data_IF_537660944231
#
_entry.id   IF_537660944231
#
_cell.length_a   1.000
_cell.length_b   1.000
_cell.length_c   1.000
_cell.angle_alpha   90.00
_cell.angle_beta   90.00
_cell.angle_gamma   90.00
#
_symmetry.space_group_name_H-M   'P 1'
#
loop_
_entity.id
_entity.type
_entity.pdbx_description
1 polymer ?
#
# COMPACT_ATOMS: atom_id res chain seq x y z
N UNK A 1 -39.76 42.66 38.86
CA UNK A 1 -38.60 42.16 37.92
C UNK A 1 -38.14 40.71 38.53
N UNK A 2 -37.91 40.09 38.13
CA UNK A 2 -37.19 38.85 38.45
C UNK A 2 -36.23 38.21 37.28
N UNK A 3 -34.58 38.19 37.44
CA UNK A 3 -33.78 37.77 36.52
C UNK A 3 -34.52 36.49 36.24
N UNK A 4 -34.40 35.72 34.52
CA UNK A 4 -34.35 34.86 33.94
C UNK A 4 -32.85 33.97 33.92
N UNK A 5 -32.35 33.53 34.68
CA UNK A 5 -31.49 32.46 34.54
C UNK A 5 -31.42 31.59 33.04
N UNK A 6 -30.84 32.15 31.87
CA UNK A 6 -30.90 31.19 30.73
C UNK A 6 -29.28 29.97 31.05
N UNK A 7 -29.72 28.45 31.52
CA UNK A 7 -28.97 27.98 31.43
C UNK A 7 -28.35 27.13 30.21
N UNK A 8 -27.52 27.85 29.60
CA UNK A 8 -26.47 26.84 28.42
C UNK A 8 -26.40 25.55 28.44
N UNK A 9 -27.25 24.50 28.29
CA UNK A 9 -27.24 22.87 27.85
C UNK A 9 -25.71 23.37 26.61
N UNK A 10 -24.42 22.85 27.01
CA UNK A 10 -23.56 22.46 26.54
C UNK A 10 -23.89 20.88 25.83
N UNK A 11 -24.44 20.52 24.85
CA UNK A 11 -24.14 19.17 24.05
C UNK A 11 -23.21 18.86 24.15
N UNK A 12 -22.24 18.26 24.66
CA UNK A 12 -20.70 17.18 23.72
C UNK A 12 -21.34 16.38 22.88
N UNK A 13 -20.84 16.54 21.76
CA UNK A 13 -21.00 15.21 20.96
C UNK A 13 -20.14 14.93 21.51
N UNK A 14 -20.13 13.23 21.70
CA UNK A 14 -19.20 12.46 21.90
C UNK A 14 -19.08 11.61 20.54
N UNK A 15 -18.27 12.15 19.72
CA UNK A 15 -17.46 11.47 18.37
C UNK A 15 -17.36 10.09 18.68
N UNK A 16 -18.00 8.94 18.76
CA UNK A 16 -17.96 7.56 18.23
C UNK A 16 -16.74 7.44 17.81
N UNK A 17 -15.40 7.61 17.84
CA UNK A 17 -14.10 7.09 17.29
C UNK A 17 -14.16 5.58 17.73
N UNK A 18 -14.53 4.95 16.70
CA UNK A 18 -14.30 3.70 16.64
C UNK A 18 -13.35 2.82 17.20
N UNK A 19 -12.60 1.74 18.02
CA UNK A 19 -11.74 1.59 17.93
C UNK A 19 -10.96 1.26 16.79
N UNK A 20 -9.62 1.65 16.68
CA UNK A 20 -8.93 1.01 15.73
C UNK A 20 -9.06 -0.25 15.36
N UNK A 21 -8.95 -0.89 14.05
CA UNK A 21 -8.84 -2.03 13.66
C UNK A 21 -8.12 -2.50 14.39
N UNK A 22 -7.89 -4.15 14.87
CA UNK A 22 -6.36 -4.57 15.30
C UNK A 22 -5.63 -5.06 13.88
N UNK A 23 -4.28 -4.40 14.58
CA UNK A 23 -3.41 -4.88 13.12
C UNK A 23 -2.38 -6.11 13.97
N UNK A 24 -1.98 -6.70 13.03
CA UNK A 24 -1.35 -8.15 13.22
C UNK A 24 -0.51 -8.69 14.32
N UNK A 25 0.44 -7.62 14.91
CA UNK A 25 0.83 -7.35 16.08
C UNK A 25 -0.19 -7.30 17.42
N UNK A 26 -1.05 -6.76 17.29
CA UNK A 26 -2.14 -6.94 18.55
C UNK A 26 -2.66 -8.38 18.32
N UNK A 27 -2.99 -9.08 17.47
CA UNK A 27 -3.41 -10.47 17.38
C UNK A 27 -2.09 -11.05 17.99
N UNK A 28 -0.63 -11.01 18.86
CA UNK A 28 -0.13 -11.84 18.90
C UNK A 28 1.08 -12.03 17.98
N UNK A 29 0.73 -11.37 16.66
CA UNK A 29 1.77 -12.28 15.34
C UNK A 29 2.97 -11.72 15.50
N UNK A 30 4.21 -12.30 15.93
CA UNK A 30 5.47 -12.09 16.30
C UNK A 30 5.85 -11.55 14.88
N UNK A 31 6.71 -10.29 14.07
CA UNK A 31 7.55 -10.09 13.70
C UNK A 31 9.05 -9.64 14.13
N UNK A 32 10.13 -9.66 13.02
CA UNK A 32 11.09 -9.55 13.12
C UNK A 32 11.17 -7.82 13.30
N UNK A 33 12.21 -7.44 13.58
CA UNK A 33 12.69 -5.95 13.93
C UNK A 33 12.01 -4.96 14.71
N UNK A 34 12.23 -3.89 14.30
CA UNK A 34 11.35 -2.82 15.25
C UNK A 34 10.53 -1.69 14.68
N UNK A 35 9.69 -1.73 14.15
CA UNK A 35 8.77 -0.52 13.55
C UNK A 35 9.65 0.57 14.39
N UNK A 36 8.68 1.87 13.53
CA UNK A 36 8.52 3.35 13.99
C UNK A 36 7.30 3.42 14.43
N UNK A 37 7.06 4.57 14.54
CA UNK A 37 6.00 5.09 15.99
C UNK A 37 4.28 4.45 15.35
N UNK A 38 4.29 4.74 13.46
CA UNK A 38 3.29 4.65 13.07
C UNK A 38 2.92 2.92 12.95
N UNK A 39 4.56 2.55 12.51
CA UNK A 39 4.23 1.02 12.05
C UNK A 39 4.00 0.97 10.73
N UNK A 40 3.77 1.70 9.39
CA UNK A 40 3.67 2.72 8.64
C UNK A 40 4.49 3.08 7.55
N UNK A 41 4.28 3.06 6.37
CA UNK A 41 5.09 3.90 5.16
C UNK A 41 5.18 5.32 5.34
N UNK A 42 4.31 6.27 6.34
CA UNK A 42 4.32 7.27 6.14
C UNK A 42 5.55 7.51 7.81
N UNK A 43 5.87 6.40 8.36
CA UNK A 43 6.93 7.25 9.28
C UNK A 43 8.29 7.16 8.39
N UNK A 44 7.75 7.33 7.27
CA UNK A 44 9.11 7.46 6.15
C UNK A 44 9.08 9.51 5.87
N UNK A 45 9.66 10.27 6.91
CA UNK A 45 9.13 11.63 6.80
C UNK A 45 8.81 11.96 5.51
N UNK A 46 7.77 12.67 5.52
CA UNK A 46 7.21 13.65 4.30
C UNK A 46 6.58 12.43 3.45
N UNK A 47 6.70 11.67 3.80
CA UNK A 47 5.31 10.68 2.94
C UNK A 47 3.85 10.86 3.25
N UNK A 48 3.20 10.72 2.46
CA UNK A 48 1.91 11.03 2.46
C UNK A 48 0.90 10.05 2.10
N UNK A 49 -0.23 9.73 2.35
CA UNK A 49 -0.91 8.78 2.02
C UNK A 49 -2.61 9.05 1.69
N UNK A 50 -3.61 8.76 0.73
CA UNK A 50 -4.54 9.32 0.50
C UNK A 50 -5.18 8.34 -0.32
N UNK A 51 -6.76 8.26 0.06
CA UNK A 51 -7.28 7.47 -0.18
C UNK A 51 -9.17 7.78 -1.37
N UNK A 52 -9.73 7.13 -2.02
CA UNK A 52 -10.61 7.18 -2.48
C UNK A 52 -11.14 5.72 -2.38
N UNK A 53 -12.34 5.40 -1.75
CA UNK A 53 -13.15 3.79 -1.44
C UNK A 53 -14.41 4.09 -2.26
N UNK A 54 -14.66 3.29 -2.97
CA UNK A 54 -15.97 3.03 -3.85
C UNK A 54 -16.56 1.91 -3.98
N UNK A 55 -17.80 1.80 -2.57
CA UNK A 55 -18.56 0.74 -2.32
C UNK A 55 -19.88 0.94 -2.34
N UNK A 56 -20.52 0.53 -3.60
CA UNK A 56 -22.04 0.72 -3.61
C UNK A 56 -22.31 -0.79 -4.36
N UNK A 57 -23.78 -0.62 -4.40
CA UNK A 57 -25.12 -1.37 -4.62
C UNK A 57 -24.98 -2.94 -4.69
N UNK A 58 -25.56 -4.17 -4.55
CA UNK A 58 -25.50 -5.41 -4.41
C UNK A 58 -26.72 -6.50 -5.38
N UNK A 59 -26.49 -7.23 -5.33
CA UNK A 59 -26.89 -8.36 -6.06
C UNK A 59 -26.13 -8.77 -7.21
N UNK A 60 -26.77 -9.04 -8.82
CA UNK A 60 -26.36 -9.39 -9.75
C UNK A 60 -25.39 -8.38 -10.59
N UNK A 61 -24.45 -8.59 -10.93
CA UNK A 61 -23.89 -7.82 -11.75
C UNK A 61 -24.15 -7.09 -12.73
N UNK A 62 -24.60 -6.13 -13.10
CA UNK A 62 -25.34 -5.57 -13.92
C UNK A 62 -24.03 -4.32 -14.57
N UNK A 63 -23.49 -4.63 -16.38
CA UNK A 63 -22.33 -3.39 -16.40
C UNK A 63 -22.40 -1.91 -15.92
N UNK A 64 -21.62 -1.58 -16.07
CA UNK A 64 -22.39 -0.06 -15.68
C UNK A 64 -22.93 0.62 -14.54
N UNK A 65 -23.46 -0.67 -13.70
CA UNK A 65 -24.49 0.05 -12.55
C UNK A 65 -23.77 -0.89 -11.37
N UNK A 66 -22.66 -1.93 -11.26
CA UNK A 66 -22.57 -2.31 -9.83
C UNK A 66 -22.92 -4.04 -9.92
N UNK A 67 -22.92 -4.18 -8.95
CA UNK A 67 -22.01 -3.70 -7.77
C UNK A 67 -20.60 -3.49 -7.81
N UNK A 68 -20.30 -2.12 -7.05
CA UNK A 68 -18.76 -1.28 -7.16
C UNK A 68 -18.05 -1.72 -5.61
N UNK A 69 -16.84 -2.34 -6.18
CA UNK A 69 -15.80 -3.07 -4.88
C UNK A 69 -14.66 -2.27 -5.37
N UNK A 70 -13.98 -0.92 -5.77
CA UNK A 70 -12.97 -0.54 -6.16
C UNK A 70 -12.10 0.83 -5.42
N UNK A 71 -11.24 1.54 -6.23
CA UNK A 71 -10.97 2.65 -5.32
C UNK A 71 -9.72 3.22 -6.29
N UNK A 72 -8.87 4.32 -5.14
CA UNK A 72 -7.70 4.68 -5.97
C UNK A 72 -7.05 4.58 -4.60
N UNK A 73 -5.81 4.47 -4.42
CA UNK A 73 -4.86 4.83 -3.52
C UNK A 73 -3.36 5.90 -3.72
N UNK A 74 -2.98 6.42 -3.56
CA UNK A 74 -1.85 7.94 -3.40
C UNK A 74 -1.34 7.92 -2.51
N UNK A 75 0.04 7.58 -3.06
CA UNK A 75 1.18 7.77 -2.22
C UNK A 75 2.07 9.09 -2.89
N UNK A 76 2.77 9.87 -2.04
CA UNK A 76 3.23 10.91 -2.54
C UNK A 76 4.53 11.42 -1.85
N UNK A 77 5.77 10.95 -2.55
CA UNK A 77 7.18 10.67 -1.75
C UNK A 77 7.53 11.68 -0.72
N UNK A 78 7.19 12.72 -1.14
CA UNK A 78 7.35 14.16 -0.05
C UNK A 78 6.34 15.32 0.01
N UNK A 79 4.67 14.88 0.27
CA UNK A 79 3.72 15.41 0.07
C UNK A 79 3.41 16.29 -0.57
N UNK A 80 2.35 16.89 -0.82
CA UNK A 80 1.44 17.97 -1.61
C UNK A 80 2.69 19.21 -2.35
N UNK A 81 3.14 19.95 -0.59
CA UNK A 81 3.80 20.77 -0.48
C UNK A 81 5.10 20.83 -1.98
N UNK A 82 5.97 19.54 -1.80
CA UNK A 82 7.03 19.26 -2.49
C UNK A 82 6.72 18.14 -3.85
N UNK A 83 5.53 18.62 -4.60
CA UNK A 83 5.08 17.42 -5.33
C UNK A 83 5.68 17.58 -6.70
N UNK A 84 6.70 18.52 -7.04
CA UNK A 84 7.86 19.17 -7.89
C UNK A 84 8.72 18.74 -7.69
N UNK A 85 9.50 18.03 -6.77
CA UNK A 85 10.97 17.77 -5.94
C UNK A 85 10.72 16.15 -6.40
N UNK A 86 11.46 15.82 -7.63
CA UNK A 86 11.63 14.27 -8.07
C UNK A 86 12.23 13.63 -6.83
N UNK A 87 12.14 12.30 -6.58
CA UNK A 87 12.66 11.60 -5.70
C UNK A 87 13.83 10.64 -6.31
N UNK A 88 14.79 10.21 -5.74
CA UNK A 88 15.26 9.03 -6.51
C UNK A 88 14.64 7.87 -6.10
N UNK A 89 14.36 6.66 -7.13
CA UNK A 89 13.49 5.85 -7.53
C UNK A 89 14.32 4.36 -8.82
N UNK A 90 13.70 2.95 -7.83
CA UNK A 90 14.09 1.96 -8.77
C UNK A 90 12.94 1.16 -8.81
N UNK A 91 12.62 0.29 -10.06
CA UNK A 91 11.67 -0.42 -10.48
C UNK A 91 11.86 -1.97 -10.39
N UNK A 92 11.21 -2.89 -10.00
CA UNK A 92 11.58 -4.14 -10.62
C UNK A 92 9.96 -5.03 -10.42
N UNK A 93 10.10 -5.98 -11.82
CA UNK A 93 8.87 -6.70 -11.96
C UNK A 93 9.38 -8.08 -11.85
N UNK A 94 8.46 -8.71 -11.38
CA UNK A 94 9.18 -10.12 -10.62
C UNK A 94 8.25 -10.80 -12.00
N UNK A 95 7.30 -10.87 -11.89
CA UNK A 95 6.28 -11.63 -13.42
C UNK A 95 5.51 -10.07 -14.28
N UNK A 96 5.03 -10.75 -14.84
CA UNK A 96 4.53 -8.93 -15.90
C UNK A 96 3.12 -9.33 -16.09
N UNK A 97 2.18 -10.32 -15.39
CA UNK A 97 0.86 -9.58 -15.81
C UNK A 97 0.28 -9.04 -15.01
N UNK A 98 0.57 -7.91 -15.36
CA UNK A 98 -0.48 -6.80 -14.67
C UNK A 98 0.46 -5.47 -15.55
N UNK A 99 0.08 -4.46 -14.93
CA UNK A 99 0.71 -3.23 -15.46
C UNK A 99 1.43 -2.04 -14.31
N UNK A 100 2.10 -1.36 -14.37
CA UNK A 100 2.59 0.03 -13.78
C UNK A 100 3.51 0.97 -14.94
N UNK A 101 2.63 2.21 -14.78
CA UNK A 101 2.63 3.24 -16.11
C UNK A 101 4.53 3.67 -15.75
N UNK A 102 4.56 4.36 -16.63
CA UNK A 102 5.85 5.73 -16.48
C UNK A 102 7.14 4.94 -15.56
N UNK A 103 7.25 3.65 -15.65
CA UNK A 103 8.42 2.91 -15.29
C UNK A 103 9.99 2.70 -16.02
N UNK A 104 9.47 3.22 -17.27
CA UNK A 104 10.39 3.15 -18.37
C UNK A 104 10.95 4.51 -18.28
N UNK A 105 10.66 5.65 -17.46
CA UNK A 105 11.27 6.69 -17.13
C UNK A 105 11.78 6.52 -16.02
N UNK A 106 11.25 5.67 -14.98
CA UNK A 106 11.90 5.62 -13.48
C UNK A 106 13.01 4.53 -13.88
N UNK A 107 13.16 4.04 -14.98
CA UNK A 107 14.32 2.84 -15.33
C UNK A 107 15.93 3.73 -16.00
N UNK A 108 15.47 5.39 -16.68
CA UNK A 108 16.47 5.86 -17.32
C UNK A 108 16.49 7.09 -16.92
N UNK A 109 15.88 7.91 -16.24
CA UNK A 109 16.09 8.98 -15.65
C UNK A 109 16.73 8.64 -14.15
N UNK A 110 16.06 7.49 -13.09
CA UNK A 110 16.73 6.87 -11.67
C UNK A 110 15.87 7.95 -11.05
N UNK A 111 14.60 8.73 -11.27
CA UNK A 111 13.90 9.47 -10.26
C UNK A 111 12.16 9.24 -10.85
N UNK A 112 11.34 9.27 -9.77
CA UNK A 112 10.35 9.54 -9.58
C UNK A 112 10.24 10.53 -9.88
N UNK A 113 8.92 11.04 -10.41
CA UNK A 113 8.37 12.27 -10.87
C UNK A 113 6.80 12.43 -10.08
N UNK A 114 6.51 12.46 -9.41
CA UNK A 114 5.51 12.98 -8.82
C UNK A 114 4.67 11.93 -8.01
N UNK A 115 3.26 11.64 -7.37
CA UNK A 115 3.00 10.64 -6.67
C UNK A 115 3.12 9.03 -7.79
N UNK A 116 2.99 8.20 -6.36
CA UNK A 116 2.40 6.95 -7.29
C UNK A 116 1.26 6.09 -6.71
N UNK A 117 0.46 5.57 -8.09
CA UNK A 117 -1.05 5.79 -7.71
C UNK A 117 -1.36 4.33 -8.23
N UNK A 118 -2.34 3.24 -7.28
CA UNK A 118 -2.77 2.50 -7.35
C UNK A 118 -4.11 2.39 -7.32
N UNK A 119 -4.92 1.35 -8.16
CA UNK A 119 -6.07 1.58 -8.57
C UNK A 119 -6.67 -0.17 -9.32
N UNK A 120 -7.80 -0.67 -9.99
CA UNK A 120 -7.46 -1.84 -10.43
C UNK A 120 -7.57 -1.52 -12.14
N UNK A 121 -7.12 -2.62 -12.57
CA UNK A 121 -6.96 -3.43 -13.96
C UNK A 121 -7.15 -2.09 -15.33
N UNK A 122 -8.46 -1.85 -15.15
CA UNK A 122 -9.08 -1.12 -15.95
C UNK A 122 -9.02 0.19 -15.89
N UNK A 123 -8.96 0.83 -14.77
CA UNK A 123 -8.57 2.32 -14.25
C UNK A 123 -7.59 2.67 -14.36
N UNK A 124 -6.71 2.20 -14.74
CA UNK A 124 -5.06 2.67 -14.97
C UNK A 124 -5.13 3.79 -15.85
N UNK A 125 -5.95 3.74 -16.60
CA UNK A 125 -6.20 5.30 -17.92
C UNK A 125 -6.17 6.29 -17.47
N UNK A 126 -7.98 6.23 -16.84
CA UNK A 126 -8.52 7.37 -15.89
C UNK A 126 -7.41 7.96 -15.04
N UNK A 127 -6.96 7.09 -13.91
CA UNK A 127 -6.60 7.42 -12.93
C UNK A 127 -4.75 7.99 -13.56
N UNK A 128 -4.13 7.64 -14.48
CA UNK A 128 -3.38 8.50 -15.19
C UNK A 128 -3.17 9.73 -15.91
N UNK A 129 -4.24 9.96 -16.61
CA UNK A 129 -4.69 10.86 -17.10
C UNK A 129 -5.50 12.39 -16.00
N UNK A 130 -6.00 11.70 -15.24
CA UNK A 130 -6.86 12.55 -14.22
C UNK A 130 -4.89 12.93 -13.14
N UNK A 131 -4.34 11.47 -12.87
CA UNK A 131 -2.89 12.48 -12.59
C UNK A 131 -2.18 13.38 -12.91
N UNK A 132 -2.13 13.55 -14.25
CA UNK A 132 -1.53 14.77 -15.04
C UNK A 132 -2.22 15.54 -15.10
N UNK A 133 -3.14 15.66 -14.95
CA UNK A 133 -4.65 16.73 -15.08
C UNK A 133 -4.21 17.73 -13.56
N UNK A 134 -4.29 16.92 -12.18
CA UNK A 134 -4.20 17.25 -11.03
C UNK A 134 -2.79 18.16 -10.80
N UNK A 135 -1.86 17.03 -11.29
CA UNK A 135 -0.51 17.73 -11.21
C UNK A 135 0.01 19.06 -12.16
N UNK A 136 -0.75 19.33 -13.28
CA UNK A 136 -0.90 20.15 -14.06
C UNK A 136 -1.56 21.78 -12.98
N UNK A 137 -2.24 21.28 -12.37
CA UNK A 137 -3.34 22.24 -11.63
C UNK A 137 -2.56 22.86 -10.22
N UNK A 138 -1.97 21.90 -9.56
CA UNK A 138 -1.13 22.01 -8.08
C UNK A 138 0.50 22.51 -8.44
N UNK A 139 1.02 21.98 -9.79
CA UNK A 139 2.46 22.26 -9.82
C UNK A 139 3.05 23.51 -10.86
N UNK A 140 3.84 23.48 -10.83
CA UNK A 140 4.82 25.10 -11.83
C UNK A 140 4.80 24.60 -13.47
N UNK A 141 4.14 24.96 -14.23
CA UNK A 141 4.40 25.07 -15.55
C UNK A 141 5.12 25.97 -15.70
N UNK A 142 6.49 26.07 -16.62
CA UNK A 142 7.27 26.99 -16.92
C UNK A 142 6.58 28.03 -17.44
N UNK A 143 7.66 28.99 -17.67
CA UNK A 143 6.62 30.61 -18.39
C UNK A 143 6.18 30.51 -19.78
N UNK A 144 6.75 28.96 -20.68
CA UNK A 144 6.41 29.49 -21.74
C UNK A 144 5.00 27.97 -21.64
N UNK A 145 4.54 27.45 -20.78
CA UNK A 145 3.61 26.79 -20.58
C UNK A 145 3.76 25.20 -20.73
N UNK A 146 4.82 25.09 -21.64
CA UNK A 146 5.57 23.48 -21.67
C UNK A 146 5.65 22.89 -20.00
N UNK A 147 5.14 22.02 -20.43
CA UNK A 147 4.86 21.03 -18.98
C UNK A 147 4.64 19.57 -19.49
N UNK A 148 5.07 18.57 -18.80
CA UNK A 148 5.09 17.11 -19.30
C UNK A 148 4.87 16.00 -17.98
N UNK A 149 4.17 15.04 -18.10
CA UNK A 149 4.68 13.67 -17.19
C UNK A 149 4.10 12.33 -17.22
N UNK A 150 4.72 11.89 -16.65
CA UNK A 150 4.95 10.12 -17.18
C UNK A 150 4.69 9.53 -15.48
N UNK A 151 3.09 9.56 -15.39
CA UNK A 151 2.47 9.11 -14.09
C UNK A 151 2.79 7.70 -14.15
N UNK A 152 3.09 7.24 -12.21
CA UNK A 152 3.38 6.33 -12.17
C UNK A 152 1.79 5.63 -11.63
N UNK A 153 1.23 4.68 -12.34
CA UNK A 153 -0.09 4.05 -12.09
C UNK A 153 0.13 2.63 -11.93
N UNK A 154 -0.37 2.38 -11.17
CA UNK A 154 -0.38 0.47 -10.68
C UNK A 154 -1.53 -0.36 -10.35
N UNK A 155 -2.16 -1.41 -10.80
CA UNK A 155 -3.20 -1.71 -10.87
C UNK A 155 -2.88 -3.23 -10.03
N UNK A 156 -4.24 -3.99 -9.59
CA UNK A 156 -4.41 -5.04 -9.54
C UNK A 156 -6.05 -5.33 -9.92
N UNK A 157 -6.50 -6.87 -10.36
CA UNK A 157 -7.70 -7.55 -10.74
C UNK A 157 -8.53 -7.51 -9.16
N UNK A 158 -9.28 -6.13 -9.14
CA UNK A 158 -10.89 -6.84 -8.56
C UNK A 158 -11.93 -7.15 -9.00
N UNK A 159 -12.28 -7.43 -10.24
CA UNK A 159 -13.39 -8.13 -11.09
C UNK A 159 -13.97 -9.43 -10.63
N UNK A 160 -13.31 -10.01 -9.25
CA UNK A 160 -14.23 -11.23 -8.70
C UNK A 160 -15.34 -10.38 -7.93
N UNK A 161 -14.46 -9.29 -7.19
CA UNK A 161 -16.18 -8.47 -6.05
C UNK A 161 -16.81 -7.30 -6.78
N UNK A 162 -15.99 -6.57 -7.68
CA UNK A 162 -16.05 -5.31 -8.92
C UNK A 162 -16.84 -5.59 -9.93
N UNK A 163 -17.93 -4.83 -10.38
CA UNK A 163 -18.21 -4.88 -11.85
C UNK A 163 -17.03 -3.55 -12.47
N UNK A 164 -16.12 -4.37 -12.62
CA UNK A 164 -14.78 -3.32 -13.07
C UNK A 164 -14.77 -3.00 -14.83
N UNK A 165 -15.50 -3.90 -15.62
CA UNK A 165 -15.97 -3.27 -17.01
C UNK A 165 -17.08 -2.20 -16.51
N UNK A 166 -17.59 -2.21 -15.55
CA UNK A 166 -18.52 -0.74 -15.54
C UNK A 166 -17.78 0.92 -15.71
N UNK A 167 -16.49 0.83 -15.12
CA UNK A 167 -15.85 1.57 -15.42
C UNK A 167 -15.82 2.77 -14.81
N UNK A 168 -15.87 2.53 -13.00
CA UNK A 168 -16.62 3.11 -12.24
C UNK A 168 -15.71 4.36 -11.65
N UNK A 169 -14.15 4.24 -11.61
CA UNK A 169 -13.14 5.09 -11.08
C UNK A 169 -13.27 5.78 -12.42
N UNK A 170 -13.60 7.77 -11.75
CA UNK A 170 -13.80 8.82 -12.35
C UNK A 170 -12.25 10.11 -11.88
N UNK A 171 -11.91 10.73 -12.84
CA UNK A 171 -11.35 11.79 -12.64
C UNK A 171 -11.25 12.38 -10.72
N UNK A 172 -12.43 12.75 -10.64
CA UNK A 172 -12.51 13.13 -9.15
C UNK A 172 -12.31 11.97 -8.10
N UNK A 173 -12.27 11.19 -8.36
CA UNK A 173 -12.01 10.00 -7.31
C UNK A 173 -10.44 10.01 -7.08
N UNK A 174 -9.79 10.51 -8.37
CA UNK A 174 -8.08 10.32 -8.38
C UNK A 174 -8.11 11.74 -7.90
N UNK A 175 -8.66 12.91 -8.22
CA UNK A 175 -8.40 14.30 -7.08
C UNK A 175 -8.69 14.36 -5.40
N UNK A 176 -9.26 13.38 -5.24
CA UNK A 176 -9.98 13.32 -3.73
C UNK A 176 -8.97 12.84 -3.35
N UNK A 177 -8.56 11.23 -3.83
CA UNK A 177 -7.13 10.61 -3.11
C UNK A 177 -6.08 11.09 -2.81
N UNK A 178 -5.53 12.28 -4.08
CA UNK A 178 -4.65 13.17 -4.11
C UNK A 178 -4.65 14.41 -3.40
N UNK A 179 -5.84 14.81 -2.97
CA UNK A 179 -6.10 15.89 -2.31
C UNK A 179 -6.28 14.99 -0.27
N UNK A 180 -6.57 13.95 -0.43
CA UNK A 180 -6.90 13.78 1.12
C UNK A 180 -5.55 13.28 1.57
N UNK A 181 -4.86 12.97 0.93
CA UNK A 181 -3.31 12.10 1.15
C UNK A 181 -2.64 13.68 2.38
N UNK A 182 -2.10 12.68 3.41
CA UNK A 182 -1.50 13.20 4.50
C UNK A 182 -0.53 12.21 5.29
N UNK A 183 0.12 12.83 6.14
CA UNK A 183 1.02 12.10 7.08
C UNK A 183 0.46 11.13 8.02
N UNK A 184 0.68 10.57 9.26
CA UNK A 184 0.03 10.38 10.01
C UNK A 184 -0.25 8.32 9.82
N UNK A 185 -1.20 8.17 10.65
CA UNK A 185 -1.53 6.72 10.50
C UNK A 185 -2.26 6.03 9.34
N UNK A 186 -2.18 5.54 8.42
CA UNK A 186 -2.48 4.91 7.32
C UNK A 186 -4.20 3.87 8.05
N UNK A 187 -5.06 4.26 6.71
CA UNK A 187 -5.99 3.15 6.67
C UNK A 187 -5.74 2.12 5.97
N UNK A 188 -5.77 0.75 6.33
CA UNK A 188 -5.54 -0.85 6.09
C UNK A 188 -6.80 -1.35 5.34
N UNK A 189 -6.72 -2.63 4.96
CA UNK A 189 -8.19 -3.48 4.52
C UNK A 189 -8.62 -2.82 3.49
N UNK A 190 -9.82 -2.97 3.79
CA UNK A 190 -10.93 -2.31 2.07
C UNK A 190 -10.85 -0.96 1.85
N UNK A 191 -9.61 -0.87 1.82
CA UNK A 191 -9.87 1.31 1.36
C UNK A 191 -9.05 1.47 0.36
N UNK A 192 -8.94 1.90 -0.24
CA UNK A 192 -8.36 2.88 -1.33
C UNK A 192 -8.62 1.55 -3.17
N UNK A 193 -7.42 1.31 -3.66
CA UNK A 193 -7.26 0.86 -4.87
C UNK A 193 -7.59 -0.68 -4.12
N UNK A 194 -6.90 -0.99 -2.95
CA UNK A 194 -7.53 -2.18 -1.79
C UNK A 194 -8.98 -2.51 -1.75
N UNK A 195 -9.70 -1.94 -2.06
CA UNK A 195 -11.10 -2.28 -1.66
C UNK A 195 -11.97 -3.61 -2.21
N UNK A 196 -11.76 -3.90 -3.57
CA UNK A 196 -11.81 -5.41 -4.23
C UNK A 196 -11.18 -6.38 -3.97
N UNK A 197 -10.03 -6.13 -3.50
CA UNK A 197 -8.85 -7.23 -3.55
C UNK A 197 -9.26 -8.19 -2.57
N UNK A 198 -8.53 -9.36 -2.88
CA UNK A 198 -8.44 -11.00 -2.19
C UNK A 198 -6.96 -11.32 -2.74
N UNK A 199 -6.32 -12.05 -0.94
CA UNK A 199 -5.46 -12.11 -0.63
C UNK A 199 -5.12 -13.76 -0.06
N UNK A 200 -4.72 -14.54 -0.57
CA UNK A 200 -4.56 -15.91 -0.09
C UNK A 200 -5.85 -16.76 0.16
N UNK A 201 -6.61 -16.60 -1.08
CA UNK A 201 -8.23 -16.77 -0.58
C UNK A 201 -9.32 -16.32 0.49
N UNK A 202 -8.65 -15.27 1.56
CA UNK A 202 -9.81 -14.54 2.38
C UNK A 202 -9.25 -12.92 1.82
N UNK A 203 -10.05 -12.41 2.03
CA UNK A 203 -10.47 -10.78 1.75
C UNK A 203 -9.05 -10.08 2.19
N UNK A 204 -7.98 -9.69 1.10
CA UNK A 204 -7.23 -8.60 0.87
C UNK A 204 -7.69 -7.29 1.00
N UNK A 205 -6.23 -6.50 0.75
CA UNK A 205 -6.61 -4.96 0.81
C UNK A 205 -5.26 -4.06 0.49
N UNK A 206 -5.49 -3.09 1.58
CA UNK A 206 -4.16 -2.03 1.01
C UNK A 206 -3.42 -2.67 2.79
N UNK A 207 -1.88 -2.77 2.89
CA UNK A 207 -2.05 -2.44 4.19
C UNK A 207 -0.11 -1.66 3.94
N UNK A 208 0.35 -2.02 5.22
CA UNK A 208 1.94 -1.51 5.62
C UNK A 208 2.39 -1.63 6.74
N UNK A 209 3.62 -1.04 7.11
CA UNK A 209 4.32 -1.42 7.87
C UNK A 209 5.67 -0.88 7.70
N UNK A 210 6.47 -0.74 9.19
CA UNK A 210 7.53 0.09 8.93
C UNK A 210 8.99 -0.19 9.65
N UNK A 211 10.26 -0.48 9.23
CA UNK A 211 11.54 -0.84 10.07
C UNK A 211 12.65 0.39 10.76
N UNK A 212 12.79 0.66 11.27
CA UNK A 212 13.38 1.50 12.30
C UNK A 212 14.71 1.05 12.17
N UNK A 213 15.96 1.39 11.80
CA UNK A 213 17.40 0.56 12.30
C UNK A 213 17.42 1.38 13.38
N UNK A 214 18.90 0.21 13.98
CA UNK A 214 19.67 1.21 15.05
C UNK A 214 20.24 2.06 14.47
N UNK A 215 20.83 3.00 15.89
CA UNK A 215 21.30 4.36 15.37
C UNK A 215 23.21 3.56 14.90
N UNK A 216 23.75 2.44 15.45
CA UNK A 216 24.49 1.84 14.83
C UNK A 216 24.35 1.33 13.28
N UNK A 217 23.65 1.44 12.59
CA UNK A 217 23.03 0.93 11.49
C UNK A 217 22.58 2.34 10.33
N UNK A 218 22.68 3.41 11.28
CA UNK A 218 22.00 4.78 10.61
C UNK A 218 21.10 5.73 10.71
N UNK A 219 20.64 4.32 11.74
CA UNK A 219 18.99 5.01 12.24
C UNK A 219 18.19 5.74 11.25
N UNK A 220 18.07 4.80 9.87
CA UNK A 220 17.31 5.24 8.58
C UNK A 220 15.75 4.20 9.07
N UNK A 221 14.57 4.87 8.82
CA UNK A 221 13.75 4.28 8.65
C UNK A 221 13.22 3.93 6.96
N UNK A 222 12.39 2.64 6.86
CA UNK A 222 12.07 2.21 6.00
C UNK A 222 10.58 1.92 5.68
N UNK A 223 9.92 2.42 5.36
CA UNK A 223 8.30 1.54 4.79
C UNK A 223 8.06 0.78 3.88
N UNK A 224 7.00 0.34 3.81
CA UNK A 224 6.25 -0.73 2.97
C UNK A 224 4.87 -0.03 2.69
N UNK A 225 3.99 0.08 1.96
CA UNK A 225 2.57 -0.36 1.30
C UNK A 225 2.15 -1.15 0.19
N UNK A 226 1.45 -1.89 0.68
CA UNK A 226 0.94 -3.01 -0.21
C UNK A 226 -0.58 -2.68 -0.70
N UNK A 227 -0.69 -3.31 -2.20
CA UNK A 227 -2.21 -3.73 -2.27
C UNK A 227 -2.18 -5.21 -2.84
N UNK A 228 -2.67 -5.97 -2.28
CA UNK A 228 -2.86 -7.43 -1.47
C UNK A 228 -3.71 -8.03 -2.53
N UNK A 229 -3.61 -8.50 -3.30
CA UNK A 229 -4.36 -9.41 -4.16
C UNK A 229 -3.78 -10.74 -5.17
N UNK A 230 -2.98 -11.27 -3.68
CA UNK A 230 -2.36 -12.48 -4.74
C UNK A 230 -2.52 -13.79 -4.02
N UNK A 231 -1.76 -14.73 -4.32
CA UNK A 231 -1.39 -16.18 -3.18
C UNK A 231 -2.97 -17.05 -3.42
N UNK A 232 -2.34 -18.11 -3.06
CA UNK A 232 -3.66 -19.23 -2.63
C UNK A 232 -3.78 -19.74 -1.29
N UNK A 233 -4.80 -20.50 -0.60
CA UNK A 233 -4.99 -20.09 0.77
C UNK A 233 -3.63 -21.32 1.68
N UNK A 234 -3.65 -22.21 0.20
CA UNK A 234 -3.08 -23.75 0.51
C UNK A 234 -1.37 -23.35 1.29
N UNK A 235 -1.28 -22.44 0.13
CA UNK A 235 0.12 -22.01 0.59
C UNK A 235 0.78 -20.74 1.46
N UNK A 236 -0.41 -20.52 2.17
CA UNK A 236 -0.40 -19.28 3.14
C UNK A 236 0.53 -19.75 4.52
N UNK A 237 1.26 -19.09 5.19
CA UNK A 237 2.35 -18.90 6.22
C UNK A 237 2.01 -17.62 6.59
N UNK A 238 2.11 -17.75 8.35
CA UNK A 238 2.49 -16.70 8.63
C UNK A 238 2.93 -17.21 10.17
N UNK A 239 4.37 -16.14 10.13
CA UNK A 239 5.56 -16.83 11.12
C UNK A 239 5.98 -18.23 11.36
N UNK A 240 5.88 -18.65 9.53
CA UNK A 240 6.81 -19.67 9.35
C UNK A 240 5.38 -21.08 9.41
N UNK A 241 4.25 -20.62 10.18
CA UNK A 241 3.40 -21.79 9.98
C UNK A 241 2.32 -21.76 8.85
N UNK A 242 1.71 -23.09 8.53
CA UNK A 242 1.14 -23.26 7.42
C UNK A 242 0.36 -22.89 7.79
N UNK A 243 -0.35 -22.32 7.69
CA UNK A 243 -1.52 -21.49 8.86
C UNK A 243 -2.99 -21.66 7.29
N UNK A 244 -2.74 -21.42 6.46
CA UNK A 244 -3.65 -21.51 5.39
C UNK A 244 -4.28 -23.11 5.31
N UNK A 245 -3.56 -24.47 5.78
CA UNK A 245 -4.02 -25.44 5.53
C UNK A 245 -4.72 -26.18 6.96
N UNK A 246 -4.77 -25.15 7.98
CA UNK A 246 -5.45 -25.27 9.14
C UNK A 246 -7.00 -24.37 9.24
N UNK A 247 -7.02 -22.88 8.73
CA UNK A 247 -8.12 -21.96 8.96
C UNK A 247 -9.07 -22.62 8.09
N UNK A 248 -10.19 -22.41 8.30
CA UNK A 248 -11.27 -22.66 7.42
C UNK A 248 -11.25 -22.07 5.78
N UNK A 249 -12.06 -22.92 4.75
CA UNK A 249 -11.81 -22.26 3.21
C UNK A 249 -12.28 -20.74 3.34
N UNK A 250 -11.24 -20.04 2.60
CA UNK A 250 -11.79 -18.99 1.75
C UNK A 250 -12.37 -19.28 0.53
N UNK A 251 -12.29 -18.17 -0.21
CA UNK A 251 -12.67 -18.85 -1.55
C UNK A 251 -11.41 -19.47 -2.87
N UNK A 252 -12.18 -20.39 -3.16
CA UNK A 252 -11.25 -21.12 -3.86
C UNK A 252 -10.41 -20.46 -4.85
N UNK A 253 -9.41 -20.30 -4.72
CA UNK A 253 -8.25 -20.35 -5.78
C UNK A 253 -7.61 -21.49 -6.09
N UNK A 254 -7.35 -21.76 -8.11
CA UNK A 254 -7.27 -23.15 -8.31
C UNK A 254 -5.72 -22.70 -8.47
N UNK A 255 -4.84 -21.53 -8.85
CA UNK A 255 -3.32 -21.37 -8.50
C UNK A 255 -3.23 -20.07 -8.29
N UNK A 256 -1.65 -19.76 -7.76
CA UNK A 256 -1.72 -18.33 -7.11
C UNK A 256 -1.64 -17.55 -8.45
N UNK A 257 -2.58 -17.25 -8.57
CA UNK A 257 -3.09 -16.00 -9.44
C UNK A 257 -3.66 -14.84 -8.82
N UNK A 258 -3.67 -13.65 -9.42
CA UNK A 258 -3.57 -12.19 -9.05
C UNK A 258 -2.38 -11.70 -9.22
N UNK A 259 -2.53 -10.57 -8.36
CA UNK A 259 -0.95 -9.58 -7.89
C UNK A 259 -1.13 -8.64 -7.21
N UNK A 260 0.26 -8.16 -6.57
CA UNK A 260 0.72 -7.47 -5.61
C UNK A 260 1.37 -6.43 -6.30
N UNK A 261 1.40 -5.03 -5.41
CA UNK A 261 2.01 -3.83 -5.55
C UNK A 261 2.32 -3.81 -4.51
N UNK A 262 3.57 -3.19 -4.36
CA UNK A 262 4.43 -2.97 -3.47
C UNK A 262 5.18 -1.80 -3.60
N UNK A 263 5.34 -0.36 -2.56
CA UNK A 263 5.44 0.60 -2.71
C UNK A 263 6.89 0.65 -1.39
N UNK A 264 7.85 0.52 -1.91
CA UNK A 264 8.74 1.10 -0.21
C UNK A 264 9.26 2.56 -0.42
N UNK A 265 9.41 3.05 0.90
CA UNK A 265 9.92 4.72 1.06
C UNK A 265 11.11 4.33 1.92
N UNK A 266 12.03 5.01 1.88
CA UNK A 266 13.03 5.01 2.66
C UNK A 266 13.83 6.63 2.96
N UNK A 267 13.88 6.65 4.07
CA UNK A 267 15.32 8.31 3.95
C UNK A 267 16.62 7.79 4.24
N UNK A 268 17.17 6.64 3.78
CA UNK A 268 18.40 6.55 3.75
C UNK A 268 18.99 6.51 2.07
N UNK A 269 20.21 7.42 2.19
CA UNK A 269 20.49 8.28 1.01
C UNK A 269 20.81 7.47 -0.79
N UNK A 270 20.50 6.57 -0.95
CA UNK A 270 19.98 5.72 -1.67
C UNK A 270 19.70 6.42 -3.12
N UNK A 271 20.63 5.90 -4.21
CA UNK A 271 20.27 5.89 -5.36
C UNK A 271 19.79 4.95 -6.67
N UNK A 272 19.45 5.37 -7.63
CA UNK A 272 18.34 4.62 -8.46
C UNK A 272 18.71 3.11 -8.48
N UNK A 273 20.11 2.72 -8.89
CA UNK A 273 20.40 1.09 -8.69
C UNK A 273 20.10 0.53 -7.25
N UNK A 274 20.75 1.05 -5.90
CA UNK A 274 20.24 0.55 -4.88
C UNK A 274 18.79 0.73 -4.50
N UNK A 275 18.22 1.38 -4.81
CA UNK A 275 16.82 1.42 -5.12
C UNK A 275 16.02 0.17 -5.56
N UNK A 276 16.87 -0.05 -6.72
CA UNK A 276 16.26 -1.27 -7.42
C UNK A 276 16.39 -2.55 -7.15
N UNK A 277 17.39 -2.64 -6.05
CA UNK A 277 18.11 -3.75 -5.26
C UNK A 277 17.19 -3.58 -3.86
N UNK A 278 16.59 -2.96 -3.62
CA UNK A 278 15.25 -3.06 -2.52
C UNK A 278 14.41 -3.40 -2.84
N UNK A 279 13.76 -2.86 -4.22
CA UNK A 279 12.50 -3.53 -4.92
C UNK A 279 12.89 -5.01 -5.04
N UNK A 280 14.37 -5.60 -5.54
CA UNK A 280 13.93 -6.92 -5.79
C UNK A 280 14.61 -7.74 -4.87
N UNK A 281 14.08 -7.22 -3.48
CA UNK A 281 13.78 -7.73 -1.72
C UNK A 281 12.27 -7.92 -2.04
N UNK A 282 11.95 -7.41 -2.26
CA UNK A 282 10.34 -7.36 -1.62
C UNK A 282 9.43 -9.26 -1.93
N UNK A 283 10.29 -9.97 -3.14
CA UNK A 283 10.24 -11.16 -3.26
C UNK A 283 9.73 -11.99 -2.21
N UNK A 284 11.29 -11.63 -1.76
CA UNK A 284 11.66 -13.01 -0.30
C UNK A 284 10.92 -12.45 0.64
N UNK A 285 9.81 -11.44 0.95
CA UNK A 285 8.86 -11.32 2.01
C UNK A 285 7.88 -11.70 1.30
N UNK A 286 7.27 -12.10 0.50
CA UNK A 286 6.11 -12.83 -0.08
C UNK A 286 6.39 -14.36 -0.35
N UNK A 287 7.88 -14.41 -0.83
CA UNK A 287 8.20 -16.09 -0.08
C UNK A 287 7.82 -16.30 1.43
N UNK A 288 8.63 -15.53 2.40
CA UNK A 288 8.24 -15.84 3.81
C UNK A 288 6.71 -16.61 4.34
N UNK A 289 5.76 -15.71 3.68
CA UNK A 289 4.46 -15.95 3.45
C UNK A 289 3.63 -17.14 2.36
N UNK A 290 4.53 -17.94 1.68
CA UNK A 290 3.98 -18.79 1.30
C UNK A 290 4.03 -18.65 -0.77
N UNK A 291 4.47 -17.88 -1.09
CA UNK A 291 3.95 -17.05 -2.42
C UNK A 291 5.52 -17.50 -3.16
N UNK A 292 4.67 -17.98 -4.76
CA UNK A 292 5.71 -18.60 -5.38
C UNK A 292 5.87 -17.80 -6.79
N UNK A 293 4.67 -16.87 -6.74
CA UNK A 293 4.21 -16.10 -7.81
C UNK A 293 4.31 -16.28 -8.99
N UNK A 294 3.22 -17.55 -9.31
CA UNK A 294 2.53 -17.86 -10.05
C UNK A 294 2.12 -17.27 -11.64
N UNK A 295 2.12 -17.60 -13.18
CA UNK A 295 2.34 -17.72 -14.23
C UNK A 295 1.31 -16.21 -14.60
N UNK A 296 0.30 -16.63 -13.63
CA UNK A 296 -0.84 -15.55 -13.75
C UNK A 296 -0.67 -14.46 -12.79
N UNK A 297 0.60 -14.22 -12.39
CA UNK A 297 0.08 -13.00 -11.05
C UNK A 297 0.99 -12.03 -12.13
N UNK A 298 0.92 -10.90 -11.23
CA UNK A 298 1.49 -9.46 -11.68
C UNK A 298 1.97 -8.78 -10.74
N UNK A 299 3.36 -9.38 -10.07
CA UNK A 299 3.91 -8.44 -8.86
C UNK A 299 4.84 -8.01 -9.49
N UNK A 300 4.61 -6.48 -9.19
CA UNK A 300 5.50 -5.24 -9.42
C UNK A 300 5.76 -4.57 -8.01
N UNK A 301 7.22 -3.89 -8.26
CA UNK A 301 7.64 -3.09 -6.94
C UNK A 301 7.87 -1.55 -7.42
N UNK A 302 8.14 -0.92 -6.72
CA UNK A 302 8.90 0.11 -6.61
C UNK A 302 9.21 1.02 -5.64
N UNK A 303 10.70 1.43 -5.16
CA UNK A 303 11.18 1.89 -4.00
C UNK A 303 11.52 3.29 -4.64
N UNK A 304 11.64 4.17 -3.46
CA UNK A 304 12.24 5.31 -3.59
C UNK A 304 12.83 6.09 -1.84
N UNK A 305 13.71 7.02 -2.16
CA UNK A 305 14.12 7.53 -1.07
C UNK A 305 13.68 9.08 -0.95
N UNK A 306 13.64 9.63 0.14
CA UNK A 306 13.08 10.96 0.24
C UNK A 306 14.23 11.56 0.83
N UNK A 307 15.72 10.93 0.99
CA UNK A 307 17.11 11.54 1.05
C UNK A 307 17.49 12.78 -0.40
N UNK A 308 18.41 13.11 -0.05
CA UNK A 308 18.72 14.11 -1.68
C UNK A 308 17.99 15.10 -1.59
N UNK A 309 17.45 15.78 -0.86
CA UNK A 309 16.36 16.61 -1.31
C UNK A 309 17.06 18.26 -2.89
N UNK A 310 16.84 18.19 -3.76
CA UNK A 310 17.57 19.24 -5.10
C UNK A 310 17.99 18.18 -5.48
N UNK A 311 18.33 17.43 -5.76
CA UNK A 311 19.10 16.16 -6.69
C UNK A 311 18.41 16.52 -7.93
N UNK A 312 17.44 16.71 -8.29
CA UNK A 312 16.89 16.91 -9.77
C UNK A 312 16.80 18.93 -10.15
N UNK A 313 16.47 18.23 -11.22
CA UNK A 313 16.91 20.05 -11.61
C UNK A 313 18.16 20.43 -12.18
N UNK A 314 17.69 20.98 -13.54
CA UNK A 314 19.48 21.22 -14.15
C UNK A 314 20.22 22.65 -13.45
N UNK A 315 21.22 22.97 -14.41
CA UNK A 315 22.16 23.81 -14.41
C UNK A 315 23.60 23.60 -13.68
N UNK A 316 23.98 23.20 -12.95
CA UNK A 316 25.04 22.71 -12.31
C UNK A 316 25.13 21.51 -11.92
N UNK A 317 26.47 20.99 -11.66
CA UNK A 317 26.81 19.60 -11.10
C UNK A 317 26.33 19.69 -9.65
N UNK A 318 25.37 18.75 -9.20
CA UNK A 318 25.08 18.56 -7.81
C UNK A 318 26.03 17.04 -7.24
N UNK A 319 25.60 18.31 -5.80
CA UNK A 319 25.74 16.55 -4.64
C UNK A 319 25.53 16.02 -3.95
N UNK A 320 25.42 14.91 -4.39
CA UNK A 320 24.37 13.76 -3.09
C UNK A 320 25.03 12.83 -2.80
N UNK A 321 24.21 12.64 -1.14
CA UNK A 321 24.92 11.65 -0.20
C UNK A 321 24.41 10.25 -1.26
N UNK A 322 25.31 9.61 -0.96
CA UNK A 322 25.54 8.01 -1.13
C UNK A 322 25.36 6.89 0.18
N UNK A 323 24.83 6.05 0.32
CA UNK A 323 25.25 5.26 1.42
C UNK A 323 25.98 4.13 0.66
N UNK A 324 27.15 3.39 1.21
CA UNK A 324 28.27 2.67 0.71
C UNK A 324 27.36 1.54 0.34
N UNK A 325 27.97 0.41 -0.77
CA UNK A 325 27.19 -0.63 -1.36
C UNK A 325 27.42 -1.72 -0.30
N UNK A 326 28.19 -1.85 0.65
CA UNK A 326 28.51 -2.95 1.93
C UNK A 326 27.46 -2.54 3.04
N UNK A 327 27.09 -1.45 3.07
CA UNK A 327 26.46 -0.93 4.57
C UNK A 327 24.78 -0.88 4.23
N UNK A 328 24.68 -2.05 2.96
CA UNK A 328 22.77 -1.66 2.20
C UNK A 328 21.87 -2.82 3.60
N UNK A 329 23.11 -4.08 3.44
CA UNK A 329 22.59 -5.41 4.21
C UNK A 329 21.62 -4.95 5.77
N UNK A 330 21.43 -4.18 6.41
CA UNK A 330 20.16 -3.72 7.02
C UNK A 330 19.12 -3.60 6.55
N UNK A 331 19.13 -2.56 5.11
CA UNK A 331 18.04 -2.17 4.42
C UNK A 331 16.86 -3.33 4.00
N UNK A 332 18.06 -4.62 3.24
CA UNK A 332 17.57 -5.51 2.64
C UNK A 332 16.72 -6.46 3.92
N UNK A 333 17.38 -6.39 4.77
CA UNK A 333 16.63 -7.22 5.91
C UNK A 333 15.52 -6.88 6.66
N UNK A 334 15.30 -5.26 6.25
CA UNK A 334 14.24 -4.66 6.66
C UNK A 334 13.03 -4.33 6.17
N UNK A 335 13.92 -4.61 4.71
CA UNK A 335 12.44 -4.54 3.46
C UNK A 335 11.97 -5.70 3.44
N UNK A 336 12.45 -6.73 3.75
CA UNK A 336 11.73 -8.36 4.29
C UNK A 336 11.05 -8.52 5.08
N UNK A 337 11.32 -8.19 6.09
CA UNK A 337 10.57 -7.69 7.51
C UNK A 337 9.04 -6.77 7.21
N UNK A 338 9.12 -5.83 6.82
CA UNK A 338 8.37 -4.71 6.74
C UNK A 338 7.23 -5.17 5.57
N UNK A 339 7.79 -6.08 4.52
CA UNK A 339 6.82 -6.41 3.18
C UNK A 339 6.02 -7.58 3.96
N UNK A 340 6.50 -8.58 4.79
CA UNK A 340 5.94 -9.77 5.53
C UNK A 340 4.54 -9.18 6.16
N UNK A 341 5.48 -7.95 6.49
CA UNK A 341 3.98 -7.86 7.83
C UNK A 341 3.17 -7.10 7.66
N UNK A 342 3.15 -5.89 6.24
CA UNK A 342 2.43 -5.00 5.45
C UNK A 342 1.31 -5.82 5.20
N UNK A 343 1.58 -7.64 4.18
CA UNK A 343 0.46 -8.33 3.97
C UNK A 343 -0.30 -8.81 4.57
N UNK A 344 0.30 -9.39 6.39
CA UNK A 344 -0.01 -10.01 7.10
C UNK A 344 -1.12 -8.63 7.30
N UNK A 345 -1.01 -7.43 7.72
CA UNK A 345 -1.64 -5.91 7.94
C UNK A 345 -2.92 -5.97 6.62
N UNK A 346 -2.60 -6.11 5.96
CA UNK A 346 -3.87 -6.10 4.93
C UNK A 346 -4.71 -7.00 5.38
N UNK A 347 -4.60 -8.37 5.40
CA UNK A 347 -5.74 -9.44 6.02
C UNK A 347 -5.95 -9.35 6.88
N UNK A 348 -5.59 -8.80 8.06
CA UNK A 348 -5.62 -8.42 9.15
C UNK A 348 -7.17 -7.23 9.15
N UNK A 349 -6.63 -6.41 8.60
CA UNK A 349 -7.60 -5.13 8.90
C UNK A 349 -8.79 -5.24 7.61
N UNK A 350 -8.25 -6.06 6.96
CA UNK A 350 -10.00 -6.67 5.83
C UNK A 350 -11.41 -6.94 6.68
N UNK A 351 -11.86 -6.85 6.04
CA UNK A 351 -13.57 -7.06 6.27
C UNK A 351 -13.97 -8.08 5.29
N UNK A 352 -15.05 -8.70 5.63
CA UNK A 352 -16.36 -9.53 4.92
C UNK A 352 -16.43 -8.37 3.54
N UNK A 353 -16.51 -9.12 2.48
CA UNK A 353 -17.27 -8.47 1.13
C UNK A 353 -18.09 -9.01 0.49
N UNK A 354 -19.30 -8.32 0.59
CA UNK A 354 -20.20 -9.06 -0.63
C UNK A 354 -19.95 -8.23 -1.68
N UNK A 355 -19.40 -8.83 -2.90
CA UNK A 355 -19.56 -8.26 -4.32
C UNK A 355 -20.40 -8.89 -5.59
N UNK A 356 -20.31 -8.69 -6.38
CA UNK A 356 -20.58 -8.83 -7.96
C UNK A 356 -21.32 -10.67 -7.63
N UNK A 357 -22.55 -10.38 -7.97
CA UNK A 357 -23.40 -11.93 -8.46
C UNK A 357 -23.45 -12.41 -6.66
N UNK A 358 -23.74 -11.57 -5.81
CA UNK A 358 -23.28 -12.17 -4.63
C UNK A 358 -22.42 -12.64 -4.19
N UNK A 359 -21.25 -12.87 -4.45
CA UNK A 359 -20.11 -13.19 -3.97
C UNK A 359 -19.70 -12.75 -3.40
N UNK A 360 -19.55 -13.69 -2.20
CA UNK A 360 -18.98 -13.73 -0.72
C UNK A 360 -17.58 -13.89 -0.65
N UNK A 361 -16.83 -12.64 -0.54
CA UNK A 361 -15.10 -12.94 0.27
C UNK A 361 -14.95 -12.51 1.79
N UNK A 362 -14.50 -13.69 2.69
CA UNK A 362 -14.16 -13.48 4.51
C UNK A 362 -13.11 -12.93 4.28
N UNK A 363 -13.11 -12.27 5.43
CA UNK A 363 -11.47 -11.93 6.10
C UNK A 363 -11.24 -12.94 6.46
N UNK A 364 -10.06 -13.17 6.83
CA UNK A 364 -9.46 -14.25 7.56
C UNK A 364 -9.83 -13.79 8.89
N UNK A 365 -10.28 -14.75 9.79
CA UNK A 365 -10.74 -15.71 10.75
C UNK A 365 -9.91 -15.24 11.78
N UNK A 366 -9.93 -14.40 12.88
CA UNK A 366 -8.52 -13.75 13.64
C UNK A 366 -8.59 -14.76 15.02
N UNK A 367 -9.69 -15.37 15.19
CA UNK A 367 -9.87 -16.29 16.49
C UNK A 367 -8.91 -17.50 16.43
N UNK A 368 -9.31 -18.02 15.09
CA UNK A 368 -8.88 -19.19 14.70
C UNK A 368 -7.56 -18.90 14.45
N UNK A 369 -6.96 -18.10 13.52
CA UNK A 369 -5.46 -17.75 13.27
C UNK A 369 -4.99 -17.92 14.42
N UNK A 370 -5.56 -17.40 15.58
CA UNK A 370 -4.33 -16.85 17.29
C UNK A 370 -4.33 -18.40 17.29
N UNK A 371 -5.40 -19.33 17.60
CA UNK A 371 -5.82 -20.92 18.04
C UNK A 371 -4.45 -21.67 17.12
N UNK A 372 -4.41 -21.35 15.91
CA UNK A 372 -3.18 -21.82 15.35
C UNK A 372 -1.73 -21.86 15.84
N UNK A 373 -1.69 -20.48 15.33
CA UNK A 373 -0.31 -19.56 16.66
C UNK A 373 0.24 -19.98 17.27
N UNK A 374 -0.73 -20.10 18.08
CA UNK A 374 -0.88 -20.96 19.78
C UNK A 374 -0.34 -22.50 19.74
N UNK A 375 -1.10 -23.55 18.58
CA UNK A 375 -0.90 -24.44 18.47
C UNK A 375 0.49 -24.78 18.60
N UNK A 376 0.90 -23.91 17.72
CA UNK A 376 2.81 -24.40 17.58
C UNK A 376 3.60 -23.21 17.94
N UNK A 377 3.16 -22.42 19.35
CA UNK A 377 4.06 -21.86 19.99
C UNK A 377 4.20 -20.71 19.26
N UNK A 378 3.77 -20.11 18.65
CA UNK A 378 3.77 -18.95 17.90
C UNK A 378 3.31 -17.61 18.15
N UNK A 379 2.39 -17.84 19.02
CA UNK A 379 1.69 -16.46 19.40
C UNK A 379 2.17 -15.57 20.62
N UNK A 380 2.63 -14.64 20.40
CA UNK A 380 3.45 -13.62 21.39
C UNK A 380 1.98 -12.64 22.01
N UNK A 381 1.75 -13.22 23.50
CA UNK A 381 0.68 -12.27 23.94
C UNK A 381 1.14 -11.08 24.44
N UNK A 382 0.27 -9.92 24.22
CA UNK A 382 0.84 -8.68 24.36
C UNK A 382 1.25 -8.46 26.17
N UNK A 383 1.08 -9.31 27.05
CA UNK A 383 1.47 -9.30 28.83
C UNK A 383 2.98 -9.87 28.49
N UNK A 384 3.72 -9.86 27.53
CA UNK A 384 5.44 -10.76 27.23
C UNK A 384 5.89 -9.72 26.63
N UNK A 385 5.39 -8.51 26.15
CA UNK A 385 6.50 -7.41 25.70
C UNK A 385 7.07 -6.81 26.40
#
# INVERSE_FOLDING_TARGET
>A
MKPITLTLMLLLAASCLGQPEPRARDLGIPFDGSPGPLNAITDVAGVEVGFTTLISGEGKLVVGKGPVRTGVTAVLPRGKQSINQPVFAGWYSLNGNGEMTGTTWVEESGFLEGPVMITNTHSVGVVRDATIQWRYQHGEADRSGYWWSLPVVAETYDGVLNDINGFHVKPEDTFHALDSAATGPVAEGNVGGGTGMICNGFKGGTGTASRQLPANQGAYTIGALVQCNYGSQEQLRIAGIPVGRELPPGIPRKQDQGSIIVILATDAPLVASQLKRLARRVPLGLGRLGSYSGDGSGDIFIAFSTANPGAWGGGKVKHIDMLPNDEMNPLFIATVQCVEEAVVNAMVAAKDMKGINNTEVRAIPHAELQQVLKKYNRLVLPSEK
#
